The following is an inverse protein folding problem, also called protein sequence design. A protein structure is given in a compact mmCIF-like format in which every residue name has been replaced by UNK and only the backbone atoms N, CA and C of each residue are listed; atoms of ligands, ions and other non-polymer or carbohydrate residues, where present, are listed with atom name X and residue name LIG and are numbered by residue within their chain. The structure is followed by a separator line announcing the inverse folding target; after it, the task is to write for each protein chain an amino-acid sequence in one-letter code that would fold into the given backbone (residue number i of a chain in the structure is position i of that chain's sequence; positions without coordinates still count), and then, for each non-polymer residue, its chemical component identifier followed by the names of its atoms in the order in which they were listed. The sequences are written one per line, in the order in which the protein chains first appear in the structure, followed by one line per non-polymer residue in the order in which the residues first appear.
data_IF_127415941239
#
_entry.id   IF_127415941239
#
_cell.length_a   1.000
_cell.length_b   1.000
_cell.length_c   1.000
_cell.angle_alpha   90.00
_cell.angle_beta   90.00
_cell.angle_gamma   90.00
#
_symmetry.space_group_name_H-M   'P 1'
#
loop_
_entity.id
_entity.type
_entity.pdbx_description
1 polymer ?
#
# COMPACT_ATOMS: atom_id res chain seq x y z
N UNK A 1 -0.43 -15.33 -1.27
CA UNK A 1 0.45 -14.46 -0.49
C UNK A 1 0.28 -12.96 -0.63
N UNK A 2 0.30 -12.52 0.03
CA UNK A 2 -0.21 -10.99 0.81
C UNK A 2 1.18 -9.87 -0.35
N UNK A 3 0.18 -8.82 -0.05
CA UNK A 3 1.34 -8.19 -0.89
C UNK A 3 2.33 -7.24 0.22
N UNK A 4 3.12 -7.74 0.42
CA UNK A 4 4.73 -6.51 0.74
C UNK A 4 4.31 -5.65 1.12
N UNK A 5 3.84 -4.72 2.29
CA UNK A 5 3.95 -3.31 2.63
C UNK A 5 2.53 -2.94 3.09
N UNK A 6 1.81 -4.08 3.18
CA UNK A 6 0.32 -3.09 3.44
C UNK A 6 0.79 -3.16 5.07
N UNK A 7 -0.07 -1.58 5.15
CA UNK A 7 0.28 -1.07 6.18
C UNK A 7 -0.83 -1.61 7.92
N UNK A 8 -0.42 -2.18 8.53
CA UNK A 8 -1.22 -2.62 9.70
C UNK A 8 -0.98 -1.68 10.99
N UNK A 9 -2.22 -1.45 11.58
CA UNK A 9 -1.78 -0.90 13.06
C UNK A 9 -2.49 -1.89 13.91
N UNK A 10 -1.21 -2.48 14.99
CA UNK A 10 -1.42 -3.09 15.71
C UNK A 10 -2.06 -2.78 16.93
N UNK A 11 -3.11 -2.17 17.53
CA UNK A 11 -3.60 -2.17 18.88
C UNK A 11 -3.58 -2.96 19.62
N UNK A 12 -2.94 -3.02 21.11
CA UNK A 12 -2.71 -3.67 22.06
C UNK A 12 -3.48 -3.07 23.33
N UNK A 13 -4.64 -3.83 23.94
CA UNK A 13 -5.59 -3.70 24.68
C UNK A 13 -4.69 -4.49 25.88
N UNK A 14 -5.14 -4.17 27.15
CA UNK A 14 -4.13 -4.31 28.35
C UNK A 14 -5.17 -5.88 29.41
N UNK A 15 -4.33 -6.89 28.60
CA UNK A 15 -5.06 -8.15 29.31
C UNK A 15 -3.93 -8.95 28.86
N UNK A 16 -3.70 -9.71 29.96
CA UNK A 16 -2.62 -10.53 30.07
C UNK A 16 -2.29 -11.87 28.67
N UNK A 17 -3.19 -12.07 27.69
CA UNK A 17 -2.93 -12.10 26.62
C UNK A 17 -2.05 -11.66 25.53
N UNK A 18 -1.81 -9.97 25.99
CA UNK A 18 -1.06 -8.29 25.26
C UNK A 18 0.51 -9.43 24.93
N UNK A 19 1.00 -10.54 25.71
CA UNK A 19 1.75 -11.16 25.35
C UNK A 19 1.68 -11.88 23.80
N UNK A 20 0.91 -12.67 23.49
CA UNK A 20 0.98 -13.38 22.62
C UNK A 20 0.69 -12.23 21.03
N UNK A 21 0.73 -10.80 21.19
CA UNK A 21 0.71 -10.77 20.09
C UNK A 21 2.22 -10.13 19.77
N UNK A 22 2.91 -10.50 20.59
CA UNK A 22 4.53 -10.50 19.90
C UNK A 22 4.56 -11.37 18.70
N UNK A 23 3.92 -12.91 18.35
CA UNK A 23 3.97 -13.81 17.71
C UNK A 23 3.25 -13.60 16.85
N UNK A 24 2.39 -12.56 17.12
CA UNK A 24 0.94 -12.13 15.76
C UNK A 24 2.12 -11.16 15.13
N UNK A 25 2.80 -10.34 15.71
CA UNK A 25 3.34 -8.98 14.91
C UNK A 25 4.52 -10.10 13.56
N UNK A 26 5.19 -10.78 14.54
CA UNK A 26 5.98 -11.63 13.79
C UNK A 26 5.41 -12.62 12.42
N UNK A 27 4.47 -12.93 12.87
CA UNK A 27 3.83 -13.94 11.72
C UNK A 27 2.82 -12.58 10.99
N UNK A 28 2.32 -11.52 10.97
CA UNK A 28 2.32 -10.50 10.36
C UNK A 28 3.02 -10.05 9.25
N UNK A 29 4.33 -9.87 9.83
CA UNK A 29 4.90 -9.64 9.01
C UNK A 29 5.74 -10.42 7.89
N UNK A 30 5.75 -11.81 8.38
CA UNK A 30 6.38 -12.73 7.25
C UNK A 30 5.15 -13.50 6.49
N UNK A 31 4.06 -12.30 6.96
CA UNK A 31 2.71 -12.68 5.57
C UNK A 31 3.09 -11.39 4.47
N UNK A 32 4.06 -10.25 5.34
CA UNK A 32 3.96 -9.40 4.25
C UNK A 32 3.84 -7.98 4.92
N UNK A 33 2.64 -7.91 5.65
CA UNK A 33 2.65 -6.93 6.64
C UNK A 33 3.22 -5.65 6.91
N UNK A 34 3.02 -4.36 7.22
CA UNK A 34 3.79 -3.68 7.96
C UNK A 34 3.20 -3.44 9.28
N UNK A 35 3.82 -3.73 10.31
CA UNK A 35 3.33 -3.39 11.43
C UNK A 35 3.30 -2.37 12.61
N UNK A 36 2.42 -1.46 12.71
CA UNK A 36 2.81 -0.28 13.55
C UNK A 36 1.84 -0.64 14.70
N UNK A 37 2.67 -0.47 15.76
CA UNK A 37 1.93 -1.10 17.52
C UNK A 37 1.44 0.31 18.06
N UNK A 38 0.56 0.76 18.62
CA UNK A 38 0.02 1.03 19.12
C UNK A 38 -1.06 0.20 20.64
N UNK A 39 -0.07 0.53 21.55
CA UNK A 39 -0.32 -0.15 23.00
C UNK A 39 -1.60 0.62 23.40
N UNK A 40 -2.27 0.40 24.67
CA UNK A 40 -3.14 0.95 25.36
C UNK A 40 -2.45 1.10 26.63
N UNK A 41 -2.29 2.19 27.03
CA UNK A 41 -2.00 2.87 29.01
C UNK A 41 -1.30 1.31 29.38
N UNK A 42 -2.68 0.68 29.59
CA UNK A 42 -3.05 -0.35 30.33
C UNK A 42 -2.23 -1.93 30.23
N UNK A 43 -1.85 -1.57 28.56
CA UNK A 43 -1.60 -3.18 27.96
C UNK A 43 0.45 -3.16 28.49
N UNK A 44 0.85 -1.74 28.50
CA UNK A 44 2.10 -1.82 29.35
C UNK A 44 2.74 -2.32 30.68
N UNK A 45 1.89 -2.43 30.99
CA UNK A 45 2.04 -3.59 32.73
C UNK A 45 2.48 -5.04 32.43
N UNK A 46 1.82 -5.67 30.63
CA UNK A 46 2.26 -6.89 30.62
C UNK A 46 2.85 -7.02 29.58
N UNK A 47 3.53 -5.48 28.63
CA UNK A 47 4.68 -5.96 27.64
C UNK A 47 5.01 -3.95 27.51
N UNK A 48 5.77 -4.23 27.32
CA UNK A 48 6.89 -2.56 27.40
C UNK A 48 6.97 -2.32 26.11
N UNK A 49 6.93 -0.48 25.77
CA UNK A 49 7.37 -0.37 24.35
C UNK A 49 8.30 -0.43 23.68
N UNK A 50 9.73 -1.51 24.68
CA UNK A 50 10.70 -1.55 23.76
C UNK A 50 10.73 -2.95 23.02
N UNK A 51 9.95 -4.24 24.06
CA UNK A 51 9.71 -4.93 22.76
C UNK A 51 8.78 -4.73 21.82
N UNK A 52 7.72 -3.89 21.82
CA UNK A 52 6.91 -3.71 20.52
C UNK A 52 7.42 -3.28 19.27
N UNK A 53 8.41 -2.00 19.78
CA UNK A 53 9.27 -1.26 19.27
C UNK A 53 10.72 -2.22 18.50
N UNK A 54 11.54 -3.04 19.28
CA UNK A 54 11.93 -3.92 18.59
C UNK A 54 11.94 -5.40 17.82
N UNK A 55 10.60 -5.24 18.10
CA UNK A 55 9.76 -6.70 17.13
C UNK A 55 8.87 -6.17 15.79
N UNK A 56 8.78 -5.07 16.38
CA UNK A 56 7.50 -4.54 15.21
C UNK A 56 8.67 -3.15 14.37
N UNK A 57 9.98 -3.44 14.33
CA UNK A 57 10.92 -2.98 13.80
C UNK A 57 10.42 -1.18 13.62
N UNK A 58 9.50 -0.91 13.90
CA UNK A 58 8.96 0.87 13.80
C UNK A 58 9.04 1.51 15.02
N UNK A 59 8.69 2.56 15.08
CA UNK A 59 8.11 3.26 16.21
C UNK A 59 6.96 2.85 17.26
N UNK A 60 6.72 3.14 18.26
CA UNK A 60 5.54 2.73 18.82
C UNK A 60 5.06 3.96 19.50
N UNK A 61 4.07 4.43 19.56
CA UNK A 61 2.81 5.24 19.67
C UNK A 61 1.85 5.09 20.86
N UNK A 62 1.99 5.63 21.98
CA UNK A 62 1.45 5.35 23.01
C UNK A 62 0.80 7.01 23.99
N UNK A 63 1.00 8.00 22.71
CA UNK A 63 0.81 8.83 23.74
C UNK A 63 0.47 9.93 22.61
N UNK A 64 -1.22 10.38 22.81
CA UNK A 64 -2.08 11.35 21.82
C UNK A 64 -1.25 12.88 21.79
N UNK A 65 -0.18 13.18 22.87
CA UNK A 65 0.20 14.47 22.86
C UNK A 65 1.24 14.62 22.44
N UNK A 66 2.06 12.96 22.23
CA UNK A 66 3.42 13.31 21.85
C UNK A 66 3.74 13.65 20.19
N UNK A 67 4.50 14.25 19.90
CA UNK A 67 4.29 15.08 18.55
C UNK A 67 2.98 15.59 18.11
N UNK A 68 2.54 16.28 18.68
CA UNK A 68 0.98 17.20 18.52
C UNK A 68 1.32 18.00 17.04
N UNK A 69 2.51 18.75 16.25
CA UNK A 69 2.28 19.08 15.04
C UNK A 69 2.05 18.12 14.32
N UNK A 70 2.10 17.05 14.32
CA UNK A 70 1.81 15.83 13.27
C UNK A 70 0.62 15.42 12.69
N UNK A 71 -0.62 16.06 14.10
CA UNK A 71 -1.61 15.20 13.96
C UNK A 71 -1.65 13.36 14.23
N UNK A 72 -0.80 12.71 15.26
CA UNK A 72 -0.61 11.90 15.27
C UNK A 72 -1.44 10.57 14.39
N UNK A 73 -3.14 10.96 15.46
CA UNK A 73 -3.98 10.17 15.25
C UNK A 73 -5.05 10.19 13.86
N UNK A 74 -4.34 11.73 12.87
CA UNK A 74 -5.24 11.74 11.85
C UNK A 74 -4.10 10.90 10.74
N UNK A 75 -3.17 11.09 11.07
CA UNK A 75 -1.92 10.60 10.10
C UNK A 75 -1.80 9.05 9.94
N UNK A 76 -1.77 8.63 11.40
CA UNK A 76 -1.97 6.83 11.18
C UNK A 76 -3.15 6.64 11.09
N UNK A 77 -4.55 7.23 11.17
CA UNK A 77 -5.68 5.85 10.65
C UNK A 77 -5.92 6.36 9.17
N UNK A 78 -5.14 7.62 8.19
CA UNK A 78 -5.11 7.80 7.09
C UNK A 78 -4.26 6.66 6.02
N UNK A 79 -2.87 6.44 7.12
CA UNK A 79 -2.29 5.26 6.38
C UNK A 79 -2.34 3.71 6.47
N UNK A 80 -3.36 3.89 7.63
CA UNK A 80 -3.50 2.23 7.39
C UNK A 80 -4.48 1.60 6.34
N UNK A 81 -3.81 0.46 6.06
CA UNK A 81 -4.67 -0.43 4.99
C UNK A 81 -6.29 -1.08 6.00
N UNK A 82 -5.73 -1.20 6.97
CA UNK A 82 -6.24 -2.36 8.16
C UNK A 82 -5.96 -1.80 9.66
N UNK A 83 -7.25 -1.83 11.05
CA UNK A 83 -6.75 -2.16 12.02
C UNK A 83 -6.84 -3.33 12.57
N UNK A 84 -5.91 -3.99 13.22
CA UNK A 84 -6.09 -5.05 13.93
C UNK A 84 -6.31 -4.83 15.84
N UNK A 85 -7.15 -4.95 16.38
CA UNK A 85 -7.26 -4.96 18.06
C UNK A 85 -6.80 -5.91 18.65
N UNK A 86 -5.70 -6.16 18.93
CA UNK A 86 -5.20 -7.92 19.38
C UNK A 86 -4.16 -7.71 20.90
N UNK A 87 -5.10 -8.19 21.79
CA UNK A 87 -6.32 -8.48 22.16
C UNK A 87 -7.31 -7.58 22.41
N UNK A 88 -8.36 -7.43 22.28
CA UNK A 88 -9.50 -6.52 22.71
C UNK A 88 -10.03 -7.04 24.37
N UNK A 89 -10.12 -6.06 24.78
CA UNK A 89 -10.50 -6.42 26.46
C UNK A 89 -12.24 -5.57 26.04
N UNK A 90 -13.13 -6.35 27.57
CA UNK A 90 -14.52 -6.04 27.39
C UNK A 90 -14.62 -4.14 27.46
N UNK A 91 -13.77 -3.52 28.43
CA UNK A 91 -13.78 -2.14 28.47
C UNK A 91 -13.41 -1.28 26.94
N UNK A 92 -12.69 -2.10 25.91
CA UNK A 92 -12.51 -1.46 24.65
C UNK A 92 -13.43 -1.52 24.19
N UNK A 93 -13.83 -2.58 23.90
CA UNK A 93 -15.26 -2.92 23.47
C UNK A 93 -16.38 -2.33 23.52
N UNK A 94 -16.42 -1.73 25.26
CA UNK A 94 -17.46 -0.60 25.55
C UNK A 94 -17.09 0.45 24.94
N UNK A 95 -16.17 1.34 25.10
CA UNK A 95 -15.09 2.23 24.43
C UNK A 95 -15.48 2.49 23.14
N UNK A 96 -14.81 1.28 21.96
CA UNK A 96 -15.39 1.50 20.39
C UNK A 96 -16.80 1.84 20.25
N UNK A 97 -17.55 0.82 20.96
CA UNK A 97 -18.73 0.54 20.80
C UNK A 97 -19.55 2.20 21.26
N UNK A 98 -19.31 2.97 22.01
CA UNK A 98 -19.50 4.48 22.73
C UNK A 98 -19.28 5.22 21.90
N UNK A 99 -18.06 5.01 21.00
CA UNK A 99 -17.59 6.20 20.04
C UNK A 99 -16.21 7.25 20.98
N UNK A 100 -15.92 6.59 22.37
CA UNK A 100 -14.81 7.22 23.15
C UNK A 100 -13.79 7.33 22.46
N UNK A 101 -13.18 8.51 22.57
CA UNK A 101 -11.71 8.67 22.44
C UNK A 101 -10.66 9.74 23.29
N UNK A 102 -10.52 8.81 24.26
CA UNK A 102 -9.71 9.24 25.54
C UNK A 102 -8.19 8.64 25.70
N UNK A 103 -7.31 8.03 24.11
CA UNK A 103 -6.41 7.54 24.19
C UNK A 103 -6.15 7.67 22.51
N UNK A 104 -5.02 7.43 22.45
CA UNK A 104 -4.30 7.72 21.02
C UNK A 104 -5.49 6.83 19.68
N UNK A 105 -5.15 5.38 20.59
CA UNK A 105 -5.38 4.28 20.23
C UNK A 105 -7.33 4.42 19.26
N UNK A 106 -7.99 4.58 20.25
CA UNK A 106 -9.44 5.11 20.46
C UNK A 106 -10.01 6.52 19.43
N UNK A 107 -8.76 7.38 19.39
CA UNK A 107 -8.77 8.30 18.21
C UNK A 107 -8.52 7.68 17.10
N UNK A 108 -7.75 7.03 16.85
CA UNK A 108 -7.38 6.45 15.64
C UNK A 108 -8.60 6.08 15.18
N UNK A 109 -9.06 5.14 15.97
CA UNK A 109 -10.46 3.78 15.47
C UNK A 109 -11.80 4.88 15.02
N UNK A 110 -11.73 6.17 15.95
CA UNK A 110 -12.65 7.14 15.42
C UNK A 110 -12.45 7.76 14.05
N UNK A 111 -11.34 7.88 14.28
CA UNK A 111 -10.84 8.95 12.96
C UNK A 111 -10.88 8.06 11.18
N UNK A 112 -10.23 6.42 11.41
CA UNK A 112 -10.11 5.88 10.34
C UNK A 112 -11.31 5.52 9.52
N UNK A 113 -11.35 5.20 7.92
CA UNK A 113 -12.01 4.50 7.07
C UNK A 113 -11.49 3.71 6.95
N UNK A 114 -10.68 2.93 7.07
CA UNK A 114 -9.80 1.77 7.07
C UNK A 114 -10.27 0.21 7.50
N UNK A 115 -10.94 -0.54 7.32
CA UNK A 115 -11.53 -1.19 8.11
C UNK A 115 -11.10 -2.09 9.45
N UNK A 116 -11.48 -2.37 10.18
CA UNK A 116 -11.67 -3.13 11.67
C UNK A 116 -11.63 -3.94 12.04
N UNK A 117 -10.68 -5.33 12.44
CA UNK A 117 -10.97 -6.20 13.46
C UNK A 117 -10.27 -6.19 14.68
N UNK A 118 -11.48 -6.39 15.42
CA UNK A 118 -11.41 -6.80 16.83
C UNK A 118 -10.77 -8.29 16.92
N UNK A 119 -10.42 -8.19 17.90
CA UNK A 119 -9.91 -9.67 18.79
C UNK A 119 -10.44 -10.33 20.41
N UNK A 120 -11.36 -10.06 20.50
CA UNK A 120 -11.38 -10.05 21.73
C UNK A 120 -10.71 -11.29 22.85
N UNK A 121 -10.61 -11.16 23.90
CA UNK A 121 -10.26 -12.18 24.92
C UNK A 121 -10.09 -11.44 26.22
N UNK A 122 -11.19 -12.26 27.00
CA UNK A 122 -11.29 -12.11 28.32
C UNK A 122 -12.14 -13.79 28.98
N UNK A 123 -11.97 -13.45 29.85
CA UNK A 123 -13.19 -14.44 30.89
C UNK A 123 -14.55 -14.74 30.37
N UNK A 124 -15.03 -15.87 30.65
CA UNK A 124 -16.01 -16.06 29.85
C UNK A 124 -17.21 -15.64 30.27
N UNK A 125 -17.53 -15.35 31.44
CA UNK A 125 -18.46 -14.52 32.36
C UNK A 125 -18.63 -13.03 31.39
N UNK A 126 -17.16 -12.78 31.52
CA UNK A 126 -17.32 -11.28 30.95
C UNK A 126 -17.82 -11.21 29.15
N UNK A 127 -17.21 -12.52 28.22
CA UNK A 127 -17.58 -12.61 27.08
C UNK A 127 -19.14 -12.48 26.86
N UNK A 128 -19.67 -13.91 27.81
CA UNK A 128 -21.03 -13.83 27.60
C UNK A 128 -21.98 -12.74 28.53
N UNK A 129 -21.49 -11.81 29.21
CA UNK A 129 -22.15 -10.53 29.63
C UNK A 129 -22.95 -10.22 28.75
N UNK A 130 -24.29 -9.62 29.06
CA UNK A 130 -25.29 -8.76 28.15
C UNK A 130 -24.58 -7.84 27.86
N UNK A 131 -23.94 -6.68 28.80
CA UNK A 131 -23.75 -5.70 28.15
C UNK A 131 -22.29 -5.83 27.21
N UNK A 132 -21.41 -6.76 26.74
CA UNK A 132 -20.60 -7.36 26.30
C UNK A 132 -21.30 -7.64 24.99
N UNK A 133 -22.35 -8.12 24.86
CA UNK A 133 -22.55 -9.11 23.80
C UNK A 133 -23.40 -7.88 23.35
N UNK A 134 -24.06 -6.78 23.90
CA UNK A 134 -24.73 -5.76 23.29
C UNK A 134 -24.11 -4.65 22.26
N UNK A 135 -22.63 -4.17 22.77
CA UNK A 135 -21.63 -3.75 22.38
C UNK A 135 -20.92 -4.16 21.07
N UNK A 136 -20.68 -5.75 21.43
CA UNK A 136 -20.21 -6.50 20.22
C UNK A 136 -21.22 -6.53 18.84
N UNK A 137 -22.59 -6.67 19.33
CA UNK A 137 -23.69 -6.53 18.30
C UNK A 137 -23.67 -4.88 17.50
N UNK A 138 -23.48 -3.89 18.43
CA UNK A 138 -23.46 -2.59 17.95
C UNK A 138 -22.32 -2.71 17.14
N UNK A 139 -21.08 -3.07 17.12
CA UNK A 139 -19.88 -2.96 16.54
C UNK A 139 -19.82 -3.58 15.21
N UNK A 140 -20.36 -4.90 15.03
CA UNK A 140 -20.63 -5.50 13.82
C UNK A 140 -22.18 -4.68 13.03
N UNK A 141 -22.69 -4.36 13.76
CA UNK A 141 -24.05 -3.84 13.05
C UNK A 141 -23.61 -2.25 12.30
N UNK A 142 -21.88 -1.47 12.68
CA UNK A 142 -21.58 -0.50 11.89
C UNK A 142 -19.96 -0.74 10.76
N UNK A 143 -20.18 -2.42 10.29
CA UNK A 143 -19.31 -3.04 9.80
C UNK A 143 -17.79 -3.26 10.56
N UNK A 144 -17.46 -3.31 11.60
CA UNK A 144 -16.33 -3.61 12.65
C UNK A 144 -16.59 -5.30 12.78
N UNK A 145 -15.48 -6.35 11.98
CA UNK A 145 -15.55 -7.40 12.37
C UNK A 145 -14.76 -7.65 13.88
N UNK A 146 -15.73 -8.19 14.37
CA UNK A 146 -15.42 -8.51 15.44
C UNK A 146 -15.35 -10.34 15.81
N UNK A 147 -14.11 -10.89 16.12
CA UNK A 147 -13.53 -12.35 15.38
C UNK A 147 -14.24 -12.99 16.72
N UNK A 148 -14.92 -14.31 17.00
CA UNK A 148 -15.22 -14.46 18.53
C UNK A 148 -14.46 -15.13 18.63
N UNK A 149 -14.22 -15.24 20.17
CA UNK A 149 -12.84 -15.74 21.10
C UNK A 149 -13.01 -17.19 20.75
N UNK A 150 -11.80 -18.16 20.58
CA UNK A 150 -11.56 -19.38 21.09
C UNK A 150 -12.11 -20.05 22.36
N UNK A 151 -13.16 -21.17 22.29
CA UNK A 151 -12.86 -22.26 23.37
C UNK A 151 -11.62 -22.71 24.08
N UNK A 152 -11.31 -22.46 25.93
CA UNK A 152 -10.08 -23.97 25.84
C UNK A 152 -10.18 -23.04 27.27
N UNK A 153 -8.91 -23.47 27.48
CA UNK A 153 -8.24 -23.21 28.76
C UNK A 153 -8.01 -21.82 28.85
N UNK A 154 -8.48 -21.17 29.75
CA UNK A 154 -7.98 -19.86 30.62
C UNK A 154 -7.04 -19.91 31.44
N UNK A 155 -5.91 -18.49 32.04
CA UNK A 155 -5.40 -18.78 32.86
C UNK A 155 -5.80 -18.92 34.34
N UNK A 156 -5.31 -20.52 34.67
CA UNK A 156 -5.60 -21.51 35.80
C UNK A 156 -6.23 -22.37 35.50
N UNK A 157 -7.28 -22.91 35.85
CA UNK A 157 -8.22 -23.83 36.07
C UNK A 157 -9.11 -23.63 34.98
N UNK A 158 -9.88 -22.68 34.84
CA UNK A 158 -11.34 -21.78 34.49
C UNK A 158 -11.28 -22.35 32.48
N UNK A 159 -12.55 -22.74 32.31
CA UNK A 159 -12.38 -23.32 30.77
C UNK A 159 -13.56 -22.75 30.23
N UNK A 160 -13.68 -22.21 28.95
CA UNK A 160 -14.58 -21.73 28.14
C UNK A 160 -14.15 -20.89 26.96
N UNK A 161 -15.13 -20.29 26.42
CA UNK A 161 -15.45 -19.16 25.34
C UNK A 161 -14.80 -17.99 25.74
N UNK A 162 -13.45 -17.44 25.30
CA UNK A 162 -12.96 -16.46 25.56
C UNK A 162 -11.84 -15.83 25.31
N UNK A 163 -10.97 -17.52 24.83
CA UNK A 163 -9.57 -17.21 24.69
C UNK A 163 -9.31 -16.77 23.71
N UNK A 164 -8.14 -16.32 23.65
CA UNK A 164 -7.52 -15.34 22.49
C UNK A 164 -7.16 -16.26 21.58
N UNK A 165 -7.73 -15.96 20.34
CA UNK A 165 -7.78 -17.11 19.32
C UNK A 165 -6.09 -16.89 18.41
N UNK A 166 -5.77 -18.74 17.85
CA UNK A 166 -4.29 -18.23 17.33
C UNK A 166 -4.06 -17.33 16.27
N UNK A 167 -2.61 -17.34 16.09
CA UNK A 167 -2.44 -16.20 15.34
C UNK A 167 -3.06 -16.31 13.57
N UNK A 168 -2.60 -17.53 13.11
CA UNK A 168 -3.44 -17.80 12.26
C UNK A 168 -4.74 -18.01 11.53
N UNK A 169 -5.95 -17.78 12.70
CA UNK A 169 -7.27 -17.42 12.15
C UNK A 169 -7.42 -16.27 12.67
N UNK A 170 -6.36 -15.10 13.41
CA UNK A 170 -6.67 -14.15 13.55
C UNK A 170 -6.21 -13.46 11.90
N UNK A 171 -4.82 -13.57 11.16
CA UNK A 171 -4.46 -13.46 10.15
C UNK A 171 -5.29 -13.95 9.04
N UNK A 172 -6.34 -14.59 9.03
CA UNK A 172 -7.14 -15.36 8.46
C UNK A 172 -8.53 -14.32 8.11
N UNK A 173 -8.95 -14.27 9.07
CA UNK A 173 -9.59 -12.99 9.48
C UNK A 173 -9.16 -11.62 8.97
N UNK A 174 -8.01 -11.26 8.91
CA UNK A 174 -7.52 -10.04 8.02
C UNK A 174 -7.76 -10.03 6.76
N UNK A 175 -7.42 -10.85 6.72
CA UNK A 175 -7.29 -11.56 5.24
C UNK A 175 -8.53 -11.56 4.14
N UNK A 176 -9.53 -11.44 4.96
CA UNK A 176 -10.89 -12.16 4.22
C UNK A 176 -11.25 -10.58 4.79
N UNK A 177 -11.12 -9.37 5.89
CA UNK A 177 -11.25 -8.52 5.93
C UNK A 177 -10.78 -7.54 5.00
N UNK A 178 -9.77 -7.36 4.43
CA UNK A 178 -9.10 -6.88 3.28
C UNK A 178 -9.32 -7.75 1.49
N UNK A 179 -9.93 -8.78 1.54
CA UNK A 179 -10.15 -9.30 0.46
C UNK A 179 -11.45 -9.15 0.08
N UNK A 180 -12.12 -8.82 1.05
CA UNK A 180 -13.60 -7.80 0.82
C UNK A 180 -13.90 -6.40 0.13
N UNK A 181 -12.45 -5.95 -0.19
CA UNK A 181 -12.01 -5.00 -1.18
C UNK A 181 -11.47 -5.75 -2.26
N UNK A 182 -12.52 -7.21 -3.47
CA UNK A 182 -12.23 -7.50 -3.84
C UNK A 182 -12.99 -6.81 -5.51
N UNK A 183 -12.65 -5.78 -5.84
CA UNK A 183 -13.82 -4.95 -6.40
C UNK A 183 -13.03 -4.85 -7.81
N UNK A 184 -11.70 -5.61 -7.98
CA UNK A 184 -11.09 -5.80 -9.57
C UNK A 184 -11.11 -7.36 -10.05
N UNK A 185 -12.11 -7.93 -9.08
CA UNK A 185 -12.78 -9.20 -9.63
C UNK A 185 -13.07 -9.48 -11.21
N UNK A 186 -12.61 -10.05 -12.03
CA UNK A 186 -12.78 -10.15 -13.36
C UNK A 186 -12.00 -8.93 -13.86
N UNK A 187 -11.66 -8.11 -13.42
CA UNK A 187 -10.78 -6.86 -14.32
C UNK A 187 -9.27 -7.20 -14.70
N UNK A 188 -8.72 -6.45 -15.38
CA UNK A 188 -7.55 -7.19 -16.34
C UNK A 188 -6.94 -5.46 -15.85
N UNK A 189 -5.36 -6.05 -14.93
CA UNK A 189 -4.59 -4.49 -15.01
C UNK A 189 -3.37 -4.60 -15.24
N UNK A 190 -2.89 -3.50 -16.39
CA UNK A 190 -1.89 -3.53 -16.63
C UNK A 190 -1.10 -2.56 -15.93
N UNK A 191 0.17 -2.84 -15.34
CA UNK A 191 1.16 -2.03 -14.78
C UNK A 191 2.75 -2.20 -15.50
N UNK A 192 3.45 -0.81 -16.02
CA UNK A 192 4.93 -0.84 -15.77
C UNK A 192 5.77 -0.50 -14.97
N UNK A 193 7.04 -0.80 -14.61
CA UNK A 193 7.50 -0.58 -13.44
C UNK A 193 8.93 -0.69 -13.84
N UNK A 194 10.06 0.34 -12.87
CA UNK A 194 11.49 0.08 -13.72
C UNK A 194 11.71 1.38 -14.14
N UNK A 195 13.03 1.55 -14.39
CA UNK A 195 13.25 2.25 -15.96
C UNK A 195 14.29 2.17 -16.76
N UNK A 196 13.64 2.50 -18.04
CA UNK A 196 14.32 1.73 -19.21
C UNK A 196 15.80 1.81 -19.42
N UNK A 197 16.48 1.39 -20.14
CA UNK A 197 18.18 1.56 -19.89
C UNK A 197 18.13 0.98 -21.87
N UNK A 198 18.60 2.52 -22.41
CA UNK A 198 18.86 2.49 -23.71
C UNK A 198 20.29 2.15 -24.11
N UNK A 199 20.88 1.32 -24.83
CA UNK A 199 22.32 1.12 -24.81
C UNK A 199 23.08 1.36 -26.21
N UNK A 200 23.87 2.47 -25.38
CA UNK A 200 24.91 2.70 -26.07
C UNK A 200 26.34 1.71 -26.81
N UNK A 201 26.62 0.88 -25.99
CA UNK A 201 27.45 -0.48 -26.19
C UNK A 201 26.79 -1.06 -25.74
N UNK A 202 27.90 -2.39 -25.13
CA UNK A 202 27.52 -3.72 -24.91
C UNK A 202 27.86 -3.31 -23.33
N UNK A 203 28.45 -2.14 -22.66
CA UNK A 203 28.40 -2.23 -21.52
C UNK A 203 28.19 -0.74 -21.27
N UNK A 204 27.49 0.55 -21.34
CA UNK A 204 27.12 1.48 -21.18
C UNK A 204 25.39 2.03 -21.40
N UNK A 205 25.10 2.38 -21.25
CA UNK A 205 23.69 3.23 -21.57
C UNK A 205 23.12 4.27 -20.86
N UNK A 206 22.33 4.96 -21.73
CA UNK A 206 21.11 5.97 -20.75
C UNK A 206 20.66 5.54 -20.08
N UNK A 207 19.46 5.95 -19.09
CA UNK A 207 18.19 5.57 -17.94
C UNK A 207 18.22 6.58 -17.29
N UNK A 208 16.82 6.71 -16.78
CA UNK A 208 16.30 6.95 -15.73
C UNK A 208 16.63 6.26 -14.09
N UNK A 209 17.14 7.01 -13.71
CA UNK A 209 16.86 6.60 -11.77
C UNK A 209 15.44 6.04 -11.48
N UNK A 210 14.63 4.61 -11.71
CA UNK A 210 13.88 3.87 -10.71
C UNK A 210 14.73 2.65 -10.20
N UNK A 211 13.81 2.40 -9.27
CA UNK A 211 13.75 1.18 -8.82
C UNK A 211 12.57 0.39 -9.08
N UNK A 212 11.80 0.61 -9.77
CA UNK A 212 10.29 -0.36 -9.67
C UNK A 212 9.70 -0.47 -8.50
N UNK A 213 10.02 0.08 -7.43
CA UNK A 213 9.19 -0.09 -6.14
C UNK A 213 7.49 0.26 -6.07
N UNK A 214 7.22 1.69 -7.12
CA UNK A 214 6.00 1.99 -7.36
C UNK A 214 5.12 1.17 -7.98
N UNK A 215 5.79 0.47 -9.20
CA UNK A 215 4.99 -0.39 -10.14
C UNK A 215 4.74 -1.87 -9.49
N UNK A 216 5.80 -2.23 -8.77
CA UNK A 216 5.78 -3.25 -8.08
C UNK A 216 4.02 -3.14 -6.75
N UNK A 217 4.41 -2.12 -6.35
CA UNK A 217 3.47 -1.80 -5.28
C UNK A 217 1.91 -1.67 -5.66
N UNK A 218 1.75 -1.15 -6.78
CA UNK A 218 0.67 -1.25 -7.82
C UNK A 218 -0.05 -2.52 -8.21
N UNK A 219 0.98 -3.01 -9.16
CA UNK A 219 0.81 -4.61 -9.19
C UNK A 219 0.28 -5.18 -8.24
N UNK A 220 0.79 -5.54 -7.18
CA UNK A 220 0.20 -6.26 -5.76
C UNK A 220 -0.93 -5.77 -5.01
N UNK A 221 -1.43 -4.42 -5.27
CA UNK A 221 -2.40 -3.85 -4.84
C UNK A 221 -3.79 -4.53 -5.59
N UNK A 222 -3.18 -4.44 -7.06
CA UNK A 222 -4.30 -5.02 -7.80
C UNK A 222 -4.70 -6.34 -8.36
N UNK A 223 -3.49 -6.83 -7.59
CA UNK A 223 -3.86 -8.43 -7.36
C UNK A 223 -4.49 -8.98 -6.07
N UNK A 224 -3.89 -8.01 -4.85
CA UNK A 224 -4.69 -8.31 -3.86
C UNK A 224 -6.52 -7.80 -3.92
N UNK A 225 -6.67 -7.32 -5.08
CA UNK A 225 -8.10 -7.04 -5.14
C UNK A 225 -8.98 -7.83 -6.05
N UNK A 226 -8.34 -8.89 -6.11
CA UNK A 226 -8.54 -9.96 -7.27
C UNK A 226 -8.61 -9.54 -8.96
N UNK A 227 -7.92 -8.41 -9.19
CA UNK A 227 -7.48 -8.29 -10.79
C UNK A 227 -6.45 -9.44 -11.15
N UNK A 228 -6.89 -9.70 -12.37
CA UNK A 228 -5.63 -10.43 -13.05
C UNK A 228 -4.68 -9.46 -13.96
N UNK A 229 -3.44 -9.59 -13.59
CA UNK A 229 -2.55 -8.45 -13.44
C UNK A 229 -1.01 -8.71 -14.48
N UNK A 230 -0.88 -8.17 -15.43
CA UNK A 230 0.50 -8.12 -16.09
C UNK A 230 1.32 -7.09 -15.79
N UNK A 231 2.45 -7.67 -15.44
CA UNK A 231 3.47 -6.33 -14.57
C UNK A 231 4.61 -6.43 -16.13
N UNK A 232 4.90 -5.55 -16.73
CA UNK A 232 6.07 -5.03 -17.57
C UNK A 232 7.60 -4.17 -16.83
N UNK A 233 8.09 -4.76 -16.63
CA UNK A 233 9.41 -4.50 -15.11
C UNK A 233 10.37 -4.05 -16.40
N UNK A 234 10.53 -3.20 -16.47
CA UNK A 234 12.18 -2.15 -17.23
C UNK A 234 13.39 -2.55 -15.83
N UNK A 235 14.11 -3.18 -15.43
CA UNK A 235 15.57 -3.13 -15.36
C UNK A 235 15.62 -2.82 -14.03
N UNK A 236 14.48 -3.84 -13.48
CA UNK A 236 13.96 -4.29 -11.50
C UNK A 236 14.69 -5.11 -11.15
N UNK A 237 15.09 -4.50 -9.59
CA UNK A 237 15.90 -5.88 -8.97
C UNK A 237 14.79 -6.47 -7.60
N UNK A 238 13.38 -6.16 -7.84
CA UNK A 238 12.42 -6.05 -7.26
C UNK A 238 11.85 -7.90 -7.73
N UNK A 239 11.44 -8.75 -6.54
CA UNK A 239 11.30 -10.01 -6.67
C UNK A 239 10.18 -10.32 -8.01
N UNK A 240 9.93 -11.36 -8.52
CA UNK A 240 8.81 -11.77 -9.39
C UNK A 240 7.26 -12.01 -8.07
N UNK A 241 6.43 -11.91 -8.60
CA UNK A 241 5.24 -11.84 -7.11
C UNK A 241 4.33 -13.06 -8.26
N UNK A 242 4.20 -14.19 -7.15
CA UNK A 242 3.56 -15.49 -7.22
C UNK A 242 2.23 -15.06 -7.99
N UNK A 243 1.29 -15.52 -8.94
CA UNK A 243 0.17 -14.97 -9.24
C UNK A 243 -0.01 -13.92 -10.18
N UNK A 244 1.13 -13.32 -10.21
CA UNK A 244 1.03 -11.88 -11.56
C UNK A 244 2.28 -12.30 -12.89
N UNK A 245 1.77 -12.12 -13.99
CA UNK A 245 2.41 -11.99 -15.09
C UNK A 245 3.15 -11.28 -15.26
N UNK A 246 4.89 -11.34 -15.35
CA UNK A 246 5.62 -10.44 -15.38
C UNK A 246 6.37 -10.74 -16.50
N UNK A 247 6.75 -9.51 -17.23
CA UNK A 247 7.23 -9.75 -18.52
C UNK A 247 8.40 -8.81 -18.05
N UNK A 248 9.65 -9.41 -18.29
CA UNK A 248 10.76 -8.37 -18.36
C UNK A 248 11.53 -7.78 -19.48
N UNK A 249 11.94 -6.25 -19.43
CA UNK A 249 12.43 -5.47 -20.82
C UNK A 249 13.43 -4.83 -20.48
N UNK A 250 14.17 -4.09 -21.05
CA UNK A 250 14.88 -3.26 -21.37
C UNK A 250 15.14 -2.15 -21.39
N UNK A 251 14.69 -1.88 -23.05
CA UNK A 251 14.26 -0.42 -23.63
C UNK A 251 13.17 0.15 -23.72
N UNK A 252 12.74 1.20 -23.56
CA UNK A 252 12.02 1.91 -24.54
C UNK A 252 11.30 1.31 -25.51
N UNK A 253 11.63 0.57 -26.23
CA UNK A 253 11.01 0.01 -27.52
C UNK A 253 10.32 -1.65 -26.96
N UNK A 254 10.88 -1.93 -26.08
CA UNK A 254 10.30 -3.56 -25.92
C UNK A 254 9.25 -3.15 -24.65
N UNK A 255 9.51 -1.98 -24.20
CA UNK A 255 8.27 -1.58 -23.23
C UNK A 255 7.55 -0.86 -23.60
N UNK A 256 7.37 -0.76 -24.86
CA UNK A 256 6.69 0.40 -26.00
C UNK A 256 6.01 -0.94 -26.40
N UNK A 257 6.54 -1.92 -27.27
CA UNK A 257 5.77 -3.83 -27.50
C UNK A 257 5.16 -4.14 -26.60
N UNK A 258 5.68 -4.30 -25.49
CA UNK A 258 4.85 -5.36 -24.83
C UNK A 258 3.42 -4.58 -23.93
N UNK A 259 3.68 -3.09 -23.71
CA UNK A 259 2.51 -2.27 -23.25
C UNK A 259 1.49 -2.88 -24.55
N UNK A 260 1.66 -2.84 -25.61
CA UNK A 260 0.67 -2.42 -27.10
C UNK A 260 0.05 -3.99 -26.80
N UNK A 261 1.00 -4.79 -27.05
CA UNK A 261 0.89 -6.33 -27.14
C UNK A 261 -0.36 -7.14 -25.94
N UNK A 262 -0.70 -5.82 -24.83
CA UNK A 262 -1.54 -6.08 -23.60
C UNK A 262 -2.50 -4.90 -23.43
N UNK A 263 -2.53 -3.78 -24.27
CA UNK A 263 -3.26 -2.78 -24.01
C UNK A 263 -5.02 -2.94 -24.19
N UNK A 264 -4.92 -3.83 -25.29
CA UNK A 264 -6.54 -3.17 -25.73
C UNK A 264 -7.28 -4.75 -24.91
N UNK A 265 -6.44 -5.40 -24.11
CA UNK A 265 -7.38 -6.65 -23.01
C UNK A 265 -7.71 -5.74 -21.81
N UNK A 266 -6.68 -4.74 -21.30
CA UNK A 266 -6.71 -3.98 -20.18
C UNK A 266 -8.22 -3.43 -19.88
N UNK A 267 -8.17 -3.42 -18.33
CA UNK A 267 -9.03 -2.31 -17.83
C UNK A 267 -8.89 -1.40 -17.53
N UNK A 268 -7.67 -1.35 -16.91
CA UNK A 268 -6.71 -0.44 -16.29
C UNK A 268 -5.24 -0.36 -16.27
N UNK A 269 -4.65 0.99 -16.98
CA UNK A 269 -3.65 0.57 -17.54
C UNK A 269 -2.61 1.92 -16.61
N UNK A 270 -1.50 1.28 -15.85
CA UNK A 270 -0.84 2.85 -14.72
C UNK A 270 0.74 2.21 -15.39
N UNK A 271 0.74 3.45 -15.65
CA UNK A 271 2.34 3.69 -16.28
C UNK A 271 2.95 4.24 -15.38
N UNK A 272 3.66 3.23 -14.86
CA UNK A 272 4.81 4.00 -13.66
C UNK A 272 6.20 4.13 -14.13
N UNK A 273 6.63 3.35 -15.36
CA UNK A 273 7.90 3.29 -15.58
C UNK A 273 8.55 4.61 -16.10
N UNK A 274 10.03 4.91 -15.69
CA UNK A 274 10.83 6.20 -16.08
C UNK A 274 11.17 5.30 -17.43
N UNK A 275 10.37 5.78 -18.50
CA UNK A 275 10.66 5.81 -19.68
C UNK A 275 12.15 6.73 -20.07
N UNK A 276 12.55 6.09 -20.83
CA UNK A 276 13.88 7.24 -21.44
C UNK A 276 13.00 7.95 -22.59
N UNK A 277 13.32 9.21 -22.68
CA UNK A 277 12.87 10.27 -23.22
C UNK A 277 14.03 10.26 -24.78
N UNK A 278 14.65 9.74 -24.78
CA UNK A 278 15.63 9.60 -25.83
C UNK A 278 16.71 8.28 -25.91
N UNK A 279 17.41 7.75 -26.88
CA UNK A 279 17.89 6.51 -27.17
C UNK A 279 18.95 6.90 -28.07
N UNK A 280 20.32 6.66 -27.96
CA UNK A 280 21.48 6.99 -29.06
C UNK A 280 20.83 6.40 -30.31
N UNK A 281 21.10 6.61 -31.10
CA UNK A 281 21.06 7.02 -32.64
C UNK A 281 21.41 5.66 -33.06
N UNK A 282 22.55 5.68 -33.13
CA UNK A 282 23.56 4.39 -33.15
C UNK A 282 24.12 3.70 -31.82
N UNK A 283 23.70 2.72 -32.14
CA UNK A 283 24.02 1.55 -30.71
C UNK A 283 25.48 0.77 -31.61
N UNK A 284 26.67 0.68 -31.02
CA UNK A 284 27.57 0.37 -30.94
C UNK A 284 27.93 -1.21 -30.79
N UNK A 285 27.96 -1.85 -31.21
CA UNK A 285 28.09 -3.97 -31.09
C UNK A 285 29.41 -4.08 -30.52
N UNK A 286 30.57 -3.13 -30.25
CA UNK A 286 31.57 -3.08 -29.57
C UNK A 286 31.52 -2.11 -28.46
N UNK A 287 32.28 -2.07 -27.25
CA UNK A 287 32.53 -1.55 -25.97
C UNK A 287 33.62 -0.35 -27.07
N UNK A 288 33.03 1.14 -27.16
CA UNK A 288 33.65 2.05 -27.58
C UNK A 288 34.43 2.06 -26.75
N UNK A 289 36.09 2.56 -27.56
CA UNK A 289 37.45 2.89 -26.71
C UNK A 289 37.03 4.42 -26.09
N UNK A 290 37.60 4.65 -25.37
CA UNK A 290 37.42 6.22 -24.45
C UNK A 290 38.29 6.93 -25.06
N UNK A 291 39.51 6.75 -26.46
CA UNK A 291 40.00 8.11 -27.40
C UNK A 291 38.77 8.63 -28.25
N UNK A 292 37.65 7.38 -28.37
CA UNK A 292 36.40 7.51 -29.27
C UNK A 292 35.55 8.14 -28.61
N UNK A 293 35.10 8.68 -27.82
CA UNK A 293 34.12 8.62 -26.60
C UNK A 293 34.19 10.40 -26.78
N UNK A 294 33.62 10.88 -27.31
CA UNK A 294 33.47 12.82 -27.58
C UNK A 294 31.80 13.05 -27.35
N UNK A 295 31.04 12.29 -28.35
CA UNK A 295 29.31 12.48 -28.02
C UNK A 295 28.83 11.68 -28.04
N UNK A 296 27.59 11.21 -27.87
CA UNK A 296 26.63 10.62 -28.33
C UNK A 296 25.08 11.19 -29.00
N UNK A 297 25.26 10.88 -30.07
CA UNK A 297 23.83 11.64 -30.52
C UNK A 297 22.71 10.57 -31.03
N UNK A 298 21.45 11.78 -29.81
CA UNK A 298 20.09 10.94 -29.48
C UNK A 298 19.13 11.28 -30.58
N UNK A 299 18.49 10.59 -30.51
CA UNK A 299 17.16 10.34 -31.02
C UNK A 299 16.18 10.30 -29.96
N UNK A 300 14.59 11.06 -30.07
CA UNK A 300 13.48 10.78 -29.26
C UNK A 300 13.12 9.36 -29.28
N UNK A 301 12.48 8.49 -27.95
CA UNK A 301 11.93 7.24 -28.00
C UNK A 301 10.45 8.03 -28.48
N UNK A 302 9.68 6.86 -28.73
CA UNK A 302 7.81 6.99 -28.53
C UNK A 302 7.54 7.75 -27.45
N UNK A 303 6.67 8.07 -27.65
CA UNK A 303 5.94 8.66 -26.21
C UNK A 303 4.59 7.48 -26.08
N UNK A 304 4.78 6.33 -25.28
CA UNK A 304 4.34 5.55 -24.85
C UNK A 304 2.82 6.01 -24.72
N UNK A 305 3.02 6.64 -23.29
CA UNK A 305 1.56 7.45 -22.67
C UNK A 305 0.39 7.88 -23.68
N UNK A 306 1.32 8.74 -24.44
CA UNK A 306 0.27 9.32 -25.42
C UNK A 306 -0.31 8.40 -26.68
N UNK A 307 0.62 7.92 -27.21
CA UNK A 307 -0.02 6.54 -27.84
C UNK A 307 -1.39 5.65 -27.81
N UNK A 308 -1.12 5.62 -26.26
CA UNK A 308 -2.09 4.83 -25.49
C UNK A 308 -2.99 5.76 -24.98
N UNK A 309 -2.92 7.07 -24.77
CA UNK A 309 -4.11 8.06 -24.97
C UNK A 309 -4.97 8.22 -26.22
N UNK A 310 -4.21 7.83 -27.27
CA UNK A 310 -5.05 8.14 -28.61
C UNK A 310 -5.62 6.80 -29.06
N UNK A 311 -5.17 6.14 -28.67
CA UNK A 311 -5.72 4.13 -28.70
C UNK A 311 -6.70 4.29 -27.90
N UNK A 312 -7.07 4.66 -26.79
CA UNK A 312 -7.82 3.84 -25.49
C UNK A 312 -9.46 4.34 -26.12
N UNK A 313 -10.40 3.06 -25.49
CA UNK A 313 -11.26 3.20 -25.86
C UNK A 313 -12.19 3.33 -24.49
N UNK A 314 -12.35 2.22 -23.67
CA UNK A 314 -13.09 2.23 -22.51
C UNK A 314 -11.88 1.89 -21.20
N UNK A 315 -10.44 1.74 -21.72
CA UNK A 315 -9.08 1.62 -20.79
C UNK A 315 -9.20 2.68 -19.92
N UNK A 316 -9.17 2.73 -18.57
CA UNK A 316 -8.66 3.84 -17.61
C UNK A 316 -7.05 3.93 -17.64
N UNK A 317 -6.99 4.78 -18.03
CA UNK A 317 -5.01 5.26 -18.45
C UNK A 317 -4.59 6.22 -16.66
N UNK A 318 -3.97 5.82 -15.99
CA UNK A 318 -3.32 6.32 -14.84
C UNK A 318 -1.85 6.64 -15.59
N UNK A 319 -1.25 8.06 -15.52
CA UNK A 319 -0.48 8.48 -15.68
C UNK A 319 0.86 9.00 -14.36
N UNK A 320 1.91 8.80 -13.98
CA UNK A 320 2.70 9.50 -12.95
C UNK A 320 3.56 10.70 -14.03
N UNK A 321 4.18 11.40 -13.15
CA UNK A 321 5.02 12.72 -13.34
C UNK A 321 5.55 13.20 -12.05
N UNK A 322 6.99 13.34 -12.19
CA UNK A 322 8.02 13.79 -11.33
C UNK A 322 8.03 14.95 -11.58
N UNK A 323 8.23 15.92 -10.69
CA UNK A 323 8.00 17.12 -11.12
C UNK A 323 8.85 18.15 -9.90
N UNK A 324 9.16 18.87 -9.60
CA UNK A 324 9.90 19.99 -8.73
C UNK A 324 9.27 21.41 -9.19
N UNK A 325 8.92 22.12 -8.26
CA UNK A 325 8.94 23.57 -7.91
C UNK A 325 7.66 23.80 -8.00
N UNK A 326 7.73 25.01 -8.01
CA UNK A 326 5.85 26.07 -8.18
C UNK A 326 5.90 25.99 -9.87
N UNK A 327 4.50 25.49 -10.19
CA UNK A 327 3.86 25.39 -11.47
C UNK A 327 4.05 23.64 -12.00
N UNK A 328 4.28 22.71 -10.93
CA UNK A 328 4.31 20.93 -11.21
C UNK A 328 2.99 20.84 -11.44
N UNK A 329 1.71 21.09 -10.88
CA UNK A 329 0.60 21.15 -10.93
C UNK A 329 -0.04 21.50 -12.37
N UNK A 330 0.46 22.17 -12.68
CA UNK A 330 -0.06 23.17 -14.51
C UNK A 330 1.03 22.31 -15.24
N UNK A 331 1.80 22.17 -15.12
CA UNK A 331 2.50 20.98 -16.08
C UNK A 331 2.35 19.42 -16.00
N UNK A 332 1.28 19.50 -14.77
CA UNK A 332 0.93 17.92 -15.23
C UNK A 332 -0.61 18.03 -15.76
N UNK A 333 -0.93 18.88 -15.65
CA UNK A 333 -2.35 19.29 -15.75
C UNK A 333 -2.16 19.14 -17.96
N UNK A 334 -1.28 20.27 -18.33
CA UNK A 334 -1.30 19.68 -19.35
C UNK A 334 -0.42 18.84 -19.71
N UNK A 335 0.09 17.88 -19.07
CA UNK A 335 0.41 16.00 -19.70
C UNK A 335 -0.92 15.51 -19.54
N UNK A 336 -1.84 16.00 -18.42
CA UNK A 336 -3.20 14.54 -18.08
C UNK A 336 -4.12 15.24 -19.69
N UNK A 337 -4.05 16.43 -20.55
CA UNK A 337 -4.83 16.39 -20.94
C UNK A 337 -4.35 16.02 -22.46
N UNK A 338 -3.02 16.22 -22.65
CA UNK A 338 -2.48 16.09 -23.77
C UNK A 338 -2.16 14.31 -24.18
N UNK A 339 -2.30 13.66 -22.68
CA UNK A 339 -2.20 12.27 -23.13
C UNK A 339 -3.07 11.85 -22.89
N UNK A 340 -4.31 12.35 -22.98
CA UNK A 340 -5.95 12.28 -22.36
C UNK A 340 -5.87 11.13 -21.54
N UNK A 341 -5.22 11.23 -20.32
CA UNK A 341 -5.20 10.15 -19.23
C UNK A 341 -6.35 10.86 -18.21
N UNK A 342 -6.71 9.84 -17.32
CA UNK A 342 -7.75 9.39 -16.48
C UNK A 342 -7.47 10.24 -15.41
N UNK A 343 -6.44 9.73 -15.09
CA UNK A 343 -5.48 9.88 -13.47
C UNK A 343 -4.27 10.57 -14.07
N UNK A 344 -3.44 11.20 -12.91
CA UNK A 344 -1.99 11.16 -13.31
C UNK A 344 -1.54 11.40 -11.70
N UNK A 345 -0.93 11.22 -11.00
CA UNK A 345 0.12 11.03 -10.01
C UNK A 345 1.33 12.11 -10.07
N UNK A 346 1.70 13.34 -9.93
CA UNK A 346 2.43 13.90 -9.43
C UNK A 346 3.56 14.00 -8.55
N UNK A 347 4.45 13.24 -8.51
CA UNK A 347 5.56 13.13 -7.64
C UNK A 347 6.08 14.40 -7.61
N UNK A 348 6.30 14.89 -6.01
CA UNK A 348 7.11 15.57 -5.21
C UNK A 348 8.30 14.93 -5.62
N UNK A 349 9.47 15.52 -6.13
CA UNK A 349 10.85 14.78 -6.10
C UNK A 349 11.95 16.17 -5.68
N UNK A 350 11.79 16.77 -5.52
CA UNK A 350 12.46 17.95 -4.52
C UNK A 350 13.13 17.36 -3.27
N UNK A 351 14.63 17.68 -3.66
CA UNK A 351 15.17 16.95 -2.75
C UNK A 351 16.31 15.67 -2.90
N UNK A 352 15.78 14.89 -4.23
CA UNK A 352 16.50 13.68 -4.35
C UNK A 352 16.20 12.34 -3.51
N UNK A 353 15.46 12.56 -2.51
CA UNK A 353 15.20 11.31 -1.12
C UNK A 353 14.03 10.80 -1.79
N UNK A 354 13.57 10.50 -2.81
CA UNK A 354 12.09 10.13 -2.83
C UNK A 354 13.02 8.84 -3.72
N UNK A 355 13.51 8.63 -5.08
CA UNK A 355 14.47 7.64 -5.55
C UNK A 355 15.05 6.39 -4.29
N UNK A 356 14.14 5.58 -4.46
CA UNK A 356 14.46 4.20 -3.32
C UNK A 356 13.75 4.08 -1.64
N UNK A 357 13.25 5.33 -1.82
CA UNK A 357 12.23 5.26 -0.28
C UNK A 357 11.45 4.32 -0.54
N UNK A 358 10.77 3.81 0.71
CA UNK A 358 9.54 3.30 0.75
C UNK A 358 7.80 4.13 0.35
N UNK A 359 8.27 5.18 1.16
CA UNK A 359 7.38 6.49 1.56
C UNK A 359 7.42 7.32 -0.33
N UNK A 360 6.01 8.04 -0.57
CA UNK A 360 5.92 9.17 -1.47
C UNK A 360 5.08 10.46 -0.66
N UNK A 361 5.24 11.58 -1.30
CA UNK A 361 4.61 12.86 -1.09
C UNK A 361 4.35 12.88 -2.29
N UNK A 362 2.68 13.76 -3.10
CA UNK A 362 2.31 14.09 -4.09
C UNK A 362 0.72 14.26 -4.12
N UNK A 363 0.10 14.38 -5.65
CA UNK A 363 -1.02 14.87 -5.67
C UNK A 363 -1.74 14.22 -6.93
N UNK A 364 -2.85 13.40 -6.72
CA UNK A 364 -3.43 12.87 -7.87
C UNK A 364 -4.54 13.39 -8.17
N UNK A 365 -4.39 14.09 -9.55
CA UNK A 365 -5.51 14.77 -10.26
C UNK A 365 -6.03 13.94 -11.23
N UNK A 366 -7.32 14.29 -11.47
CA UNK A 366 -8.26 14.26 -12.29
C UNK A 366 -8.15 15.53 -13.45
N UNK A 367 -9.79 15.21 -14.51
CA UNK A 367 -10.24 15.84 -14.92
C UNK A 367 -11.03 17.45 -14.18
N UNK A 368 -11.43 17.24 -13.26
CA UNK A 368 -12.04 18.28 -12.20
C UNK A 368 -10.47 19.14 -11.37
N UNK A 369 -9.38 18.07 -11.18
CA UNK A 369 -8.14 19.05 -10.83
C UNK A 369 -7.25 18.22 -10.01
N UNK A 370 -7.22 18.51 -8.22
CA UNK A 370 -6.80 17.48 -7.72
C UNK A 370 -7.30 17.00 -6.76
N UNK A 371 -8.00 15.71 -6.75
CA UNK A 371 -8.79 14.55 -6.05
C UNK A 371 -8.43 13.65 -4.97
N UNK A 372 -6.61 13.78 -4.50
CA UNK A 372 -6.24 13.45 -3.28
C UNK A 372 -5.09 14.28 -3.54
N UNK A 373 -4.42 14.44 -2.10
CA UNK A 373 -3.23 14.88 -1.49
C UNK A 373 -2.49 14.00 -0.54
N UNK A 374 -1.21 13.50 -0.89
CA UNK A 374 -0.75 12.60 -0.08
C UNK A 374 0.68 13.20 0.40
N UNK A 375 0.95 12.99 1.71
CA UNK A 375 2.33 13.38 2.19
C UNK A 375 2.29 12.15 3.18
N UNK A 376 3.98 11.72 2.83
CA UNK A 376 4.83 10.40 3.65
C UNK A 376 3.93 9.41 3.88
N UNK A 377 3.34 8.94 2.37
CA UNK A 377 2.19 7.72 2.94
C UNK A 377 3.02 6.65 1.89
N UNK A 378 3.43 5.62 2.40
CA UNK A 378 3.60 4.23 1.51
C UNK A 378 3.38 4.29 0.33
N UNK A 379 4.29 3.68 -0.55
CA UNK A 379 3.31 3.51 -1.58
C UNK A 379 2.54 2.29 -2.06
N UNK A 380 2.22 1.59 -1.40
CA UNK A 380 1.34 0.84 -0.99
C UNK A 380 0.17 1.72 -1.02
N UNK A 381 -0.15 2.38 -0.32
CA UNK A 381 -0.94 3.27 0.65
C UNK A 381 -1.94 4.42 -0.86
N UNK A 382 -0.72 4.67 -1.62
CA UNK A 382 -0.76 5.22 -2.94
C UNK A 382 -1.41 4.40 -4.04
N UNK A 383 -0.93 3.23 -3.66
CA UNK A 383 -1.21 2.36 -5.13
C UNK A 383 -2.80 2.01 -4.78
N UNK A 384 -3.11 1.60 -3.90
CA UNK A 384 -4.80 1.69 -3.41
C UNK A 384 -5.72 2.79 -3.48
N UNK A 385 -5.10 3.76 -3.37
CA UNK A 385 -5.46 5.15 -3.78
C UNK A 385 -5.91 5.60 -5.10
N UNK A 386 -4.49 4.72 -5.72
CA UNK A 386 -5.47 5.32 -7.18
C UNK A 386 -6.16 4.12 -7.94
N UNK A 387 -6.10 2.96 -7.37
CA UNK A 387 -7.19 1.78 -7.58
C UNK A 387 -8.25 2.14 -7.44
N UNK A 388 -8.29 2.54 -6.20
CA UNK A 388 -9.59 3.13 -5.76
C UNK A 388 -10.25 4.14 -6.69
N UNK A 389 -9.91 5.02 -7.53
CA UNK A 389 -10.43 6.41 -8.11
C UNK A 389 -10.05 5.65 -9.55
N UNK A 390 -9.57 4.81 -9.89
CA UNK A 390 -9.29 4.08 -11.18
C UNK A 390 -10.45 3.43 -11.30
N UNK A 391 -11.47 2.47 -10.21
CA UNK A 391 -12.30 1.42 -10.42
C UNK A 391 -13.51 2.05 -10.34
N UNK A 392 -13.53 3.38 -9.82
CA UNK A 392 -15.07 4.26 -9.30
C UNK A 392 -15.48 5.08 -11.07
N UNK A 393 -14.27 5.04 -11.84
CA UNK A 393 -14.24 5.20 -13.81
C UNK A 393 -14.22 4.02 -14.29
N UNK A 394 -14.42 3.43 -13.81
CA UNK A 394 -14.52 1.67 -14.84
C UNK A 394 -16.22 1.61 -14.50
N UNK A 395 -17.16 2.09 -14.11
CA UNK A 395 -18.40 1.47 -13.98
C UNK A 395 -19.54 2.51 -15.52
#
# INVERSE_FOLDING_TARGET
MFPRGREVILGVGGGISAYKSADLIRRLQDHGFLVTVIPTRSSQNFVGNATWAALSGRPVYDDLWSDVHSVPHISLAKSADAIVIAPTTADLVARIAQGRADDLLTNILLATTSPILLVPAMHPEMWLNAATQANVATLRSRGIVVLDPDEGRMTGSDTGIGRYPESPKIINALNDLLSSKADLIGRSVLVTAGGTQEPIDPVRFIGNRSTGKQGYAVAYAAAARGASVTLIAANSHEEAIEGITTIHVQSADQMHKAVLEHFDQSNIVVMTAAVADAKPLHQADLKIEKVSYHSIELTPTVDILKELGDRKKSQILVGFAAQTGDGAIAKAREKYLNKKLDLIYVNDVSGGAIFGSDQTSGSILDGSGIVEELAGVSKVTLAHKLLDLASDKLS
#
